data_IF_622727167516
#
_entry.id   IF_622727167516
#
_cell.length_a   1.000
_cell.length_b   1.000
_cell.length_c   1.000
_cell.angle_alpha   90.00
_cell.angle_beta   90.00
_cell.angle_gamma   90.00
#
_symmetry.space_group_name_H-M   'P 1'
#
loop_
_entity.id
_entity.type
_entity.pdbx_description
1 polymer ?
#
# COMPACT_ATOMS: atom_id res chain seq x y z
N UNK A 1 5.16 22.72 -12.38
CA UNK A 1 4.38 21.36 -12.11
C UNK A 1 2.48 21.26 -13.01
N UNK A 2 2.38 19.78 -13.32
CA UNK A 2 1.27 19.60 -13.93
C UNK A 2 0.03 20.61 -13.67
N UNK A 3 0.03 21.39 -11.83
CA UNK A 3 -0.74 22.11 -11.52
C UNK A 3 -0.50 23.41 -12.09
N UNK A 4 0.56 23.96 -11.67
CA UNK A 4 0.72 25.54 -12.07
C UNK A 4 0.88 25.73 -13.48
N UNK A 5 0.85 24.47 -14.41
CA UNK A 5 1.40 24.72 -15.92
C UNK A 5 -0.34 24.89 -16.17
N UNK A 6 -1.32 23.82 -16.56
CA UNK A 6 -2.17 23.26 -16.86
C UNK A 6 -4.03 23.37 -15.59
N UNK A 7 -3.48 23.63 -14.33
CA UNK A 7 -4.84 23.64 -13.37
C UNK A 7 -5.14 22.16 -12.90
N UNK A 8 -4.49 21.26 -13.37
CA UNK A 8 -4.92 19.86 -13.04
C UNK A 8 -3.34 19.43 -12.80
N UNK A 9 -3.98 18.44 -11.74
CA UNK A 9 -2.33 17.36 -10.79
C UNK A 9 -1.89 15.83 -11.97
N UNK A 10 -2.86 15.23 -12.93
CA UNK A 10 -2.52 14.96 -14.16
C UNK A 10 -3.25 15.37 -15.22
N UNK A 11 -2.73 15.86 -16.32
CA UNK A 11 -3.51 15.64 -17.63
C UNK A 11 -3.85 14.59 -18.12
N UNK A 12 -4.72 14.23 -19.22
CA UNK A 12 -5.38 13.36 -19.77
C UNK A 12 -4.84 12.56 -20.90
N UNK A 13 -3.82 13.37 -21.05
CA UNK A 13 -2.65 13.72 -22.46
C UNK A 13 -1.09 12.52 -21.88
N UNK A 14 -0.99 13.08 -20.98
CA UNK A 14 0.24 12.41 -20.03
C UNK A 14 -0.37 10.76 -19.52
N UNK A 15 -1.60 10.85 -18.96
CA UNK A 15 -1.98 9.77 -19.20
C UNK A 15 -2.01 8.77 -20.47
N UNK A 16 -2.26 8.79 -21.16
CA UNK A 16 -2.15 8.46 -22.12
C UNK A 16 -0.63 8.19 -23.14
N UNK A 17 -0.13 8.88 -22.83
CA UNK A 17 1.54 8.34 -22.93
C UNK A 17 2.16 7.64 -22.23
N UNK A 18 1.66 7.61 -20.92
CA UNK A 18 2.33 6.76 -19.44
C UNK A 18 1.69 5.01 -20.45
N UNK A 19 0.34 4.96 -20.73
CA UNK A 19 -0.31 3.55 -21.19
C UNK A 19 0.41 3.29 -21.82
N UNK A 20 1.30 4.13 -23.16
CA UNK A 20 1.89 3.74 -24.12
C UNK A 20 3.78 3.15 -23.76
N UNK A 21 4.11 3.89 -22.48
CA UNK A 21 5.42 3.42 -21.87
C UNK A 21 5.46 1.93 -21.43
N UNK A 22 6.58 1.36 -21.87
CA UNK A 22 6.56 -0.54 -21.01
C UNK A 22 6.68 -0.01 -19.73
N UNK A 23 7.52 1.14 -19.03
CA UNK A 23 7.52 1.12 -17.53
C UNK A 23 7.76 2.96 -17.52
N UNK A 24 6.79 2.75 -15.91
CA UNK A 24 7.11 4.77 -16.09
C UNK A 24 8.31 4.62 -14.42
N UNK A 25 9.02 5.61 -14.51
CA UNK A 25 9.76 6.15 -13.44
C UNK A 25 9.00 7.69 -12.93
N UNK A 26 7.94 7.39 -11.43
CA UNK A 26 7.50 8.15 -10.91
C UNK A 26 8.93 8.69 -9.76
N UNK A 27 8.69 10.43 -9.67
CA UNK A 27 9.44 10.94 -8.73
C UNK A 27 8.41 11.05 -7.47
N UNK A 28 8.66 12.13 -6.32
CA UNK A 28 8.34 12.28 -5.11
C UNK A 28 6.84 13.40 -5.43
N UNK A 29 6.01 12.92 -5.24
CA UNK A 29 4.45 13.29 -5.02
C UNK A 29 4.23 13.89 -3.84
N UNK A 30 3.57 15.04 -3.93
CA UNK A 30 2.93 15.78 -2.96
C UNK A 30 3.64 17.48 -2.31
N UNK A 31 3.48 17.40 -1.60
CA UNK A 31 4.27 19.07 -0.97
C UNK A 31 4.33 19.06 0.55
N UNK A 32 4.18 20.28 1.53
CA UNK A 32 3.96 20.83 2.61
C UNK A 32 2.93 21.14 3.39
N UNK A 33 1.76 20.15 3.29
CA UNK A 33 0.70 20.49 4.03
C UNK A 33 0.47 22.31 4.99
N UNK A 34 -0.06 23.00 4.30
CA UNK A 34 -0.17 24.08 4.82
C UNK A 34 0.59 25.41 5.12
N UNK A 35 1.77 24.85 3.47
CA UNK A 35 2.72 25.65 3.33
C UNK A 35 2.77 26.27 1.86
N UNK A 36 2.53 24.74 1.12
CA UNK A 36 2.65 24.45 -0.38
C UNK A 36 0.80 25.28 -1.11
N UNK A 37 1.16 26.38 -1.64
CA UNK A 37 -0.20 26.58 -2.06
C UNK A 37 -1.61 25.74 -2.65
N UNK A 38 -0.86 24.34 -2.94
CA UNK A 38 -1.94 23.32 -3.72
C UNK A 38 -2.56 22.78 -2.63
N UNK A 39 -2.51 22.79 -1.79
CA UNK A 39 -3.20 22.34 -0.48
C UNK A 39 -4.52 23.29 -0.26
N UNK A 40 -4.26 24.71 -0.83
CA UNK A 40 -6.08 25.47 -1.11
C UNK A 40 -6.51 25.12 -2.34
N UNK A 41 -6.06 24.50 -2.78
CA UNK A 41 -7.10 23.89 -3.94
C UNK A 41 -7.62 23.08 -3.56
N UNK A 42 -9.20 22.77 -4.42
CA UNK A 42 -9.99 21.06 -4.02
C UNK A 42 -9.75 20.17 -3.98
N UNK A 43 -9.69 19.11 -3.35
CA UNK A 43 -8.76 18.07 -2.75
C UNK A 43 -8.59 16.97 -4.35
N UNK A 44 -9.91 17.17 -5.44
CA UNK A 44 -9.47 16.62 -6.66
C UNK A 44 -8.34 17.26 -7.84
N UNK A 45 -7.51 18.30 -7.06
CA UNK A 45 -7.11 19.05 -7.93
C UNK A 45 -5.47 19.48 -7.11
N UNK A 46 -5.42 18.63 -5.69
CA UNK A 46 -3.97 18.39 -5.14
C UNK A 46 -3.18 17.41 -5.70
N UNK A 47 -1.96 16.96 -5.30
CA UNK A 47 -0.75 16.74 -6.12
C UNK A 47 -1.47 14.65 -5.58
N UNK A 48 -2.15 15.09 -4.81
CA UNK A 48 -2.31 13.31 -4.44
C UNK A 48 -3.39 12.41 -5.32
N UNK A 49 -4.39 13.45 -5.70
CA UNK A 49 -5.33 13.04 -6.75
C UNK A 49 -4.75 12.50 -7.97
N UNK A 50 -3.28 13.55 -8.26
CA UNK A 50 -3.05 12.81 -9.97
C UNK A 50 -2.55 11.61 -9.21
N UNK A 51 -1.87 11.39 -8.26
CA UNK A 51 -1.45 9.62 -8.13
C UNK A 51 -2.53 8.61 -8.01
N UNK A 52 -3.54 9.16 -7.43
CA UNK A 52 -4.29 8.55 -7.59
C UNK A 52 -5.47 8.14 -9.10
N UNK A 53 -5.21 9.43 -9.72
CA UNK A 53 -5.80 9.61 -11.26
C UNK A 53 -4.67 8.30 -11.63
N UNK A 54 -3.09 8.23 -12.16
CA UNK A 54 -2.52 7.09 -12.51
C UNK A 54 -3.01 5.98 -11.94
N UNK A 55 -2.70 5.99 -10.93
CA UNK A 55 -2.79 4.04 -10.25
C UNK A 55 -4.08 3.09 -10.93
N UNK A 56 -5.03 4.21 -11.23
CA UNK A 56 -6.84 3.50 -11.30
C UNK A 56 -6.73 3.40 -12.92
N UNK A 57 -6.11 4.68 -13.48
CA UNK A 57 -5.85 4.63 -14.96
C UNK A 57 -5.29 4.18 -15.96
N UNK A 58 -3.78 2.93 -14.66
CA UNK A 58 -3.16 2.03 -15.40
C UNK A 58 -3.52 0.91 -14.83
N UNK A 59 -4.38 0.69 -14.38
CA UNK A 59 -4.95 -0.75 -13.74
C UNK A 59 -4.10 -1.15 -12.42
N UNK A 60 -3.22 -0.33 -11.83
CA UNK A 60 -2.17 -1.04 -10.71
C UNK A 60 -2.60 -1.06 -9.63
N UNK A 61 -2.90 -2.01 -9.55
CA UNK A 61 -3.70 -2.97 -8.40
C UNK A 61 -2.83 -2.83 -7.43
N UNK A 62 -1.27 -3.39 -7.18
CA UNK A 62 -0.23 -3.87 -6.34
C UNK A 62 0.71 -3.37 -6.24
N UNK A 63 0.95 -2.56 -4.97
CA UNK A 63 2.39 -1.77 -4.45
C UNK A 63 2.92 -2.79 -3.71
N UNK A 64 4.01 -3.02 -4.73
CA UNK A 64 5.28 -3.55 -3.45
C UNK A 64 6.03 -2.72 -3.29
N UNK A 65 6.57 -2.90 -1.46
CA UNK A 65 7.06 -2.15 -0.83
C UNK A 65 8.26 -2.84 0.04
N UNK A 66 9.43 -3.28 -0.02
CA UNK A 66 10.34 -4.14 0.64
C UNK A 66 10.78 -3.20 1.93
N UNK A 67 11.43 -3.91 2.90
CA UNK A 67 11.48 -3.47 3.83
C UNK A 67 12.56 -4.31 4.45
N UNK A 68 13.86 -3.89 3.68
CA UNK A 68 15.40 -4.40 4.06
C UNK A 68 16.44 -3.62 5.13
N UNK A 69 16.60 -4.25 6.11
CA UNK A 69 17.70 -3.88 6.96
C UNK A 69 18.84 -4.36 5.83
N UNK A 70 19.80 -3.37 5.58
CA UNK A 70 21.15 -3.40 4.97
C UNK A 70 22.45 -3.15 5.98
N UNK A 71 23.38 -4.51 5.89
CA UNK A 71 24.01 -4.13 7.33
C UNK A 71 24.95 -2.79 7.19
N UNK A 72 24.80 -1.94 6.46
CA UNK A 72 25.71 -1.04 6.32
C UNK A 72 25.01 0.24 7.30
N UNK A 73 23.52 0.25 6.93
CA UNK A 73 22.88 0.91 7.73
C UNK A 73 22.29 -0.01 9.16
N UNK A 74 22.68 -0.57 9.60
CA UNK A 74 22.14 -1.03 11.11
C UNK A 74 22.16 -0.12 12.12
N UNK A 75 23.21 0.72 11.75
CA UNK A 75 23.38 1.67 13.17
C UNK A 75 22.48 2.87 13.01
N UNK A 76 21.56 2.89 11.57
CA UNK A 76 20.69 3.97 11.82
C UNK A 76 19.35 3.34 12.07
N UNK A 77 19.34 2.04 12.24
CA UNK A 77 18.01 1.36 13.02
C UNK A 77 17.87 1.77 14.27
N UNK A 78 16.51 2.67 14.68
CA UNK A 78 15.96 2.36 15.58
C UNK A 78 15.85 1.33 17.03
N UNK A 79 16.01 -0.03 16.47
CA UNK A 79 15.26 -0.40 16.91
C UNK A 79 16.82 -1.45 18.08
N UNK A 80 16.99 -1.86 18.78
CA UNK A 80 17.81 -2.38 19.67
C UNK A 80 18.16 -3.69 18.92
N UNK A 81 19.68 -4.07 19.03
CA UNK A 81 21.07 -4.78 18.07
C UNK A 81 20.27 -6.22 18.51
N UNK A 82 19.64 -6.71 19.45
CA UNK A 82 19.70 -8.14 19.93
C UNK A 82 18.35 -8.47 19.11
N UNK A 83 17.54 -7.53 18.39
CA UNK A 83 16.05 -7.53 17.59
C UNK A 83 16.54 -7.95 16.37
N UNK A 84 17.73 -7.04 15.94
CA UNK A 84 17.44 -7.01 14.28
C UNK A 84 19.15 -7.49 13.86
N UNK A 85 19.54 -8.13 14.85
CA UNK A 85 20.61 -9.27 15.08
C UNK A 85 20.63 -10.29 13.43
N UNK A 86 21.15 -10.44 12.62
CA UNK A 86 21.48 -10.72 11.39
C UNK A 86 20.52 -10.32 10.37
N UNK A 87 19.83 -9.18 10.33
CA UNK A 87 18.90 -8.06 9.81
C UNK A 87 17.56 -9.02 9.53
N UNK A 88 17.20 -8.27 8.64
CA UNK A 88 15.42 -8.96 7.98
C UNK A 88 14.94 -8.33 6.53
N UNK A 89 14.60 -8.99 5.99
CA UNK A 89 13.83 -8.68 4.37
C UNK A 89 12.42 -9.43 4.47
N UNK A 90 11.35 -8.59 4.46
CA UNK A 90 10.37 -8.34 4.00
C UNK A 90 9.35 -7.28 3.26
N UNK A 91 8.35 -7.97 2.74
CA UNK A 91 8.15 -7.19 1.72
C UNK A 91 6.21 -7.01 1.80
N UNK A 92 5.72 -5.64 1.51
CA UNK A 92 4.80 -6.01 1.78
C UNK A 92 3.58 -5.66 0.35
N UNK A 93 3.02 -6.69 -0.37
CA UNK A 93 2.03 -6.81 -0.95
C UNK A 93 0.63 -5.96 -0.78
N UNK A 94 0.53 -4.63 -1.18
CA UNK A 94 -0.01 -3.46 -0.54
C UNK A 94 -1.34 -3.68 -1.47
N UNK A 95 -2.61 -4.04 -1.69
CA UNK A 95 -4.03 -3.75 -2.67
C UNK A 95 -3.82 -1.82 -2.69
N UNK A 96 -3.78 -1.51 -4.10
CA UNK A 96 -3.73 0.27 -4.46
C UNK A 96 -4.27 0.65 -4.85
N UNK A 97 -5.82 0.00 -5.57
CA UNK A 97 -7.11 0.45 -6.30
C UNK A 97 -8.17 0.56 -5.81
N UNK A 98 -8.51 0.16 -4.37
CA UNK A 98 -9.34 -0.19 -4.16
C UNK A 98 -9.47 0.62 -2.46
N UNK A 99 -10.49 0.22 -1.33
CA UNK A 99 -10.89 0.37 -0.27
C UNK A 99 -11.21 2.27 -0.10
N UNK A 100 -10.75 2.59 1.15
CA UNK A 100 -11.09 3.78 1.59
C UNK A 100 -10.81 5.25 0.80
N UNK A 101 -9.51 4.96 0.42
CA UNK A 101 -8.67 6.44 -0.60
C UNK A 101 -9.96 5.58 -2.14
N UNK A 102 -10.66 5.38 -2.46
CA UNK A 102 -11.40 4.79 -3.62
C UNK A 102 -12.94 5.17 -3.66
N UNK A 103 -13.13 4.62 -2.16
CA UNK A 103 -14.50 4.89 -1.64
C UNK A 103 -15.37 6.28 -1.96
N UNK A 104 -16.70 5.94 -1.83
CA UNK A 104 -17.26 7.49 -1.77
C UNK A 104 -17.02 7.87 -0.63
N UNK A 105 -17.26 8.88 -0.87
CA UNK A 105 -16.47 10.28 -0.03
C UNK A 105 -17.86 11.39 0.00
N UNK A 106 -18.22 12.51 1.49
CA UNK A 106 -19.03 14.05 1.12
C UNK A 106 -18.54 14.07 2.30
N UNK A 107 -19.39 15.41 2.68
CA UNK A 107 -19.08 16.06 3.56
C UNK A 107 -20.35 16.93 3.41
N UNK A 108 -21.41 17.13 4.11
CA UNK A 108 -22.66 17.60 4.18
C UNK A 108 -23.41 17.86 5.89
N UNK A 109 -24.09 18.18 6.07
CA UNK A 109 -25.40 18.72 7.29
C UNK A 109 -26.17 17.95 6.87
N UNK A 110 -26.30 17.17 8.28
CA UNK A 110 -27.34 16.03 8.65
C UNK A 110 -27.57 16.43 9.72
N UNK A 111 -29.06 16.58 10.09
CA UNK A 111 -29.86 17.51 11.41
C UNK A 111 -29.08 18.48 12.08
N UNK A 112 -28.29 19.43 11.20
CA UNK A 112 -27.81 20.27 11.33
C UNK A 112 -26.57 20.25 11.78
N UNK A 113 -25.93 19.56 11.42
CA UNK A 113 -24.51 18.56 12.53
C UNK A 113 -23.87 18.56 11.13
N UNK A 114 -22.51 19.26 10.97
CA UNK A 114 -21.59 19.12 9.56
C UNK A 114 -21.19 17.27 9.82
N UNK A 115 -21.15 16.90 8.68
CA UNK A 115 -21.03 15.34 8.92
C UNK A 115 -20.47 14.86 7.54
N UNK A 116 -19.00 14.67 7.68
CA UNK A 116 -18.63 13.86 6.56
C UNK A 116 -18.10 12.14 6.90
N UNK A 117 -18.19 11.54 6.08
CA UNK A 117 -18.35 9.90 5.31
C UNK A 117 -17.31 9.60 4.62
N UNK A 118 -16.38 8.65 4.69
CA UNK A 118 -15.57 8.17 3.98
C UNK A 118 -16.06 6.19 4.15
N UNK A 119 -16.38 5.58 2.85
CA UNK A 119 -16.42 4.48 2.65
C UNK A 119 -15.53 3.23 2.28
N UNK A 120 -15.42 2.46 3.36
CA UNK A 120 -14.11 1.45 2.76
C UNK A 120 -15.00 0.61 2.17
N UNK A 121 -14.69 -0.15 0.64
CA UNK A 121 -15.52 -1.05 0.32
C UNK A 121 -14.41 -1.91 -0.57
N UNK A 122 -14.55 -3.27 -0.50
CA UNK A 122 -13.79 -4.56 -1.37
C UNK A 122 -14.33 -5.22 -1.89
N UNK A 123 -14.62 -5.72 -3.16
CA UNK A 123 -15.05 -6.94 -3.47
C UNK A 123 -14.30 -8.00 -3.77
N UNK A 124 -14.65 -8.95 -4.21
CA UNK A 124 -13.85 -10.55 -4.01
C UNK A 124 -12.87 -10.40 -4.65
N UNK A 125 -12.99 -10.16 -6.28
CA UNK A 125 -12.32 -9.85 -7.45
C UNK A 125 -10.87 -8.61 -6.87
N UNK A 126 -11.09 -7.98 -5.98
CA UNK A 126 -10.01 -6.94 -5.90
C UNK A 126 -9.02 -7.71 -4.75
N UNK A 127 -9.78 -8.50 -3.84
CA UNK A 127 -9.25 -9.02 -3.08
C UNK A 127 -7.92 -10.37 -3.30
N UNK A 128 -9.26 -11.17 -4.27
CA UNK A 128 -8.40 -12.35 -4.98
C UNK A 128 -7.24 -12.36 -5.64
N UNK A 129 -6.96 -11.13 -6.35
CA UNK A 129 -6.19 -10.23 -7.36
C UNK A 129 -4.75 -10.07 -6.87
N UNK A 130 -4.86 -9.53 -5.78
CA UNK A 130 -4.01 -8.86 -4.62
C UNK A 130 -3.60 -10.37 -3.93
N UNK A 131 -4.01 -11.22 -3.82
CA UNK A 131 -3.60 -12.36 -2.87
C UNK A 131 -3.36 -13.28 -3.74
N UNK A 132 -3.54 -13.18 -4.73
CA UNK A 132 -2.60 -14.43 -5.86
C UNK A 132 -1.11 -13.78 -6.10
N UNK A 133 -1.40 -12.67 -6.33
CA UNK A 133 0.11 -12.03 -6.07
C UNK A 133 0.76 -11.69 -5.42
N UNK A 134 0.52 -12.07 -3.99
CA UNK A 134 1.14 -12.05 -2.64
C UNK A 134 1.62 -13.02 -2.68
N UNK A 135 0.87 -14.49 -3.04
CA UNK A 135 0.90 -15.57 -2.72
C UNK A 135 2.22 -16.30 -3.80
N UNK A 136 2.22 -15.68 -5.57
CA UNK A 136 3.29 -16.17 -5.89
C UNK A 136 4.46 -15.36 -5.78
N UNK A 137 4.40 -14.02 -5.28
CA UNK A 137 5.77 -13.48 -4.38
C UNK A 137 6.24 -14.35 -3.42
N UNK A 138 5.96 -14.81 -2.96
CA UNK A 138 5.75 -15.78 -1.64
C UNK A 138 6.53 -17.07 -1.94
N UNK A 139 6.06 -17.88 -2.75
CA UNK A 139 6.90 -18.63 -3.39
C UNK A 139 8.19 -18.53 -4.04
N UNK A 140 7.86 -17.26 -4.66
CA UNK A 140 9.83 -16.98 -4.70
C UNK A 140 10.60 -16.48 -3.51
N UNK A 141 10.54 -16.45 -2.51
CA UNK A 141 10.90 -16.22 -1.22
C UNK A 141 10.46 -17.29 0.16
N UNK A 142 10.47 -16.72 0.86
CA UNK A 142 10.58 -18.16 1.89
C UNK A 142 9.39 -18.71 2.44
N UNK A 143 8.12 -18.70 1.39
CA UNK A 143 7.08 -19.06 1.71
C UNK A 143 6.01 -18.97 2.09
N UNK A 144 6.00 -17.32 3.02
CA UNK A 144 5.40 -17.35 4.52
C UNK A 144 4.27 -16.22 3.91
N UNK A 145 3.39 -15.97 3.70
CA UNK A 145 1.74 -14.79 3.99
C UNK A 145 1.52 -14.62 5.30
N UNK A 146 1.69 -13.20 5.46
CA UNK A 146 0.95 -12.74 6.62
C UNK A 146 -0.37 -11.93 6.35
N UNK A 147 -1.17 -12.49 6.27
CA UNK A 147 -2.65 -12.04 5.92
C UNK A 147 -3.01 -10.51 7.20
N UNK A 148 -3.06 -9.06 6.52
CA UNK A 148 -3.21 -8.57 7.34
C UNK A 148 -4.73 -7.70 7.61
N UNK A 149 -5.85 -7.62 8.86
CA UNK A 149 -7.09 -7.22 8.77
C UNK A 149 -7.09 -6.59 9.95
N UNK A 150 -8.40 -6.30 9.94
CA UNK A 150 -9.04 -6.01 11.13
C UNK A 150 -10.42 -6.85 11.07
N UNK A 151 -10.64 -8.15 11.07
CA UNK A 151 -11.36 -9.02 10.76
C UNK A 151 -12.06 -8.99 12.11
N UNK A 152 -12.15 -8.76 13.47
CA UNK A 152 -12.50 -8.69 14.38
C UNK A 152 -14.14 -7.57 14.65
N UNK A 153 -13.48 -6.20 13.53
CA UNK A 153 -14.20 -5.24 13.65
C UNK A 153 -15.09 -5.54 12.25
N UNK A 154 -14.52 -5.10 10.81
CA UNK A 154 -14.93 -4.79 9.52
C UNK A 154 -15.45 -5.97 8.79
N UNK A 155 -16.45 -5.89 8.10
CA UNK A 155 -17.21 -7.13 7.33
C UNK A 155 -16.35 -7.26 5.92
N UNK A 156 -15.59 -5.80 5.27
CA UNK A 156 -14.71 -5.70 4.72
C UNK A 156 -13.62 -6.55 4.67
N UNK A 157 -12.91 -6.41 5.78
CA UNK A 157 -11.69 -7.07 6.40
C UNK A 157 -12.13 -9.23 6.90
N UNK A 158 -13.60 -9.59 6.85
CA UNK A 158 -14.34 -10.60 6.56
C UNK A 158 -14.24 -11.42 6.07
N UNK A 159 -14.89 -10.67 4.73
CA UNK A 159 -14.64 -11.10 3.24
C UNK A 159 -12.89 -11.26 2.85
N UNK A 160 -12.19 -10.16 3.37
CA UNK A 160 -10.89 -10.22 2.77
C UNK A 160 -9.88 -11.77 3.37
N UNK A 161 -10.15 -11.58 4.48
CA UNK A 161 -10.00 -13.45 5.48
C UNK A 161 -10.64 -14.44 4.78
N UNK A 162 -11.75 -14.21 4.55
CA UNK A 162 -12.06 -15.37 3.67
C UNK A 162 -11.77 -15.82 2.33
N UNK A 163 -11.60 -14.69 1.21
CA UNK A 163 -10.97 -14.79 0.07
C UNK A 163 -9.39 -15.27 0.09
N UNK A 164 -8.70 -14.37 0.92
CA UNK A 164 -7.34 -15.01 1.17
C UNK A 164 -7.04 -16.24 1.44
N UNK A 165 -7.86 -16.83 2.30
CA UNK A 165 -8.06 -18.24 2.86
C UNK A 165 -8.50 -19.03 1.58
N UNK A 166 -9.55 -18.72 1.24
CA UNK A 166 -9.54 -19.84 -0.21
C UNK A 166 -8.28 -19.38 -1.53
N UNK A 167 -8.01 -18.64 -1.64
CA UNK A 167 -6.56 -18.57 -2.72
C UNK A 167 -5.19 -19.29 -1.55
N UNK A 168 -5.41 -19.56 -0.52
CA UNK A 168 -4.07 -20.10 0.17
C UNK A 168 -3.99 -21.76 -0.35
N UNK A 169 -5.34 -22.25 -0.67
CA UNK A 169 -5.70 -23.42 -0.70
C UNK A 169 -4.96 -23.68 -2.59
N UNK A 170 -4.84 -22.95 -3.57
CA UNK A 170 -3.50 -23.37 -4.24
C UNK A 170 -2.50 -22.90 -4.41
N UNK A 171 -2.20 -22.94 -3.38
CA UNK A 171 -0.43 -22.59 -3.06
C UNK A 171 -0.35 -23.73 -1.84
N UNK A 172 -0.11 -24.76 -1.58
CA UNK A 172 -0.44 -25.74 -0.55
C UNK A 172 1.11 -25.70 0.11
N UNK A 173 2.44 -24.85 -0.75
CA UNK A 173 4.28 -24.58 -0.12
C UNK A 173 3.80 -23.14 0.85
N UNK A 174 2.74 -22.21 0.73
CA UNK A 174 2.90 -21.25 1.47
C UNK A 174 2.43 -21.58 2.56
N UNK A 175 2.90 -20.93 3.57
CA UNK A 175 2.26 -20.74 4.92
C UNK A 175 1.76 -19.60 5.11
N UNK A 176 0.28 -19.63 5.07
CA UNK A 176 -0.55 -18.58 5.84
C UNK A 176 -0.69 -18.42 7.08
N UNK A 177 -0.77 -17.04 7.45
CA UNK A 177 -0.78 -16.51 9.00
C UNK A 177 -1.91 -16.04 8.80
N UNK A 178 -2.96 -15.56 9.82
CA UNK A 178 -3.70 -14.03 9.78
C UNK A 178 -3.29 -13.25 11.10
N UNK A 179 -3.14 -11.99 10.90
CA UNK A 179 -2.56 -10.83 11.66
C UNK A 179 -3.52 -9.49 12.06
N UNK A 180 -4.20 -9.36 12.84
CA UNK A 180 -5.13 -8.08 12.94
C UNK A 180 -3.96 -6.97 12.92
N UNK A 181 -4.23 -5.95 12.10
CA UNK A 181 -3.34 -4.55 11.76
C UNK A 181 -2.73 -4.19 13.02
N UNK A 182 -3.33 -3.55 14.24
CA UNK A 182 -2.75 -3.45 15.07
C UNK A 182 -1.87 -4.47 15.90
N UNK A 183 -2.12 -5.75 15.75
CA UNK A 183 -0.61 -6.48 15.95
C UNK A 183 0.04 -6.58 14.96
N UNK A 184 -0.21 -6.54 13.60
CA UNK A 184 0.70 -6.42 13.31
C UNK A 184 2.10 -4.94 13.01
N UNK A 185 1.78 -4.14 13.43
CA UNK A 185 2.30 -2.78 14.01
C UNK A 185 3.14 -2.98 14.67
N UNK A 186 2.62 -3.79 16.31
CA UNK A 186 3.41 -4.22 17.29
C UNK A 186 4.01 -4.99 17.19
N UNK A 187 4.37 -6.11 15.97
CA UNK A 187 5.41 -7.13 15.47
C UNK A 187 6.36 -6.75 14.37
N UNK A 188 6.23 -5.64 13.93
CA UNK A 188 6.83 -5.07 13.15
C UNK A 188 8.18 -4.46 13.75
N UNK A 189 7.93 -3.69 14.96
CA UNK A 189 8.58 -3.43 15.88
C UNK A 189 9.55 -4.56 17.04
N UNK A 190 8.81 -5.05 17.26
CA UNK A 190 9.17 -6.65 18.16
C UNK A 190 9.93 -7.41 17.47
N UNK A 191 9.13 -7.93 16.55
CA UNK A 191 10.24 -9.30 15.84
C UNK A 191 9.81 -9.20 14.72
N UNK A 192 10.59 -8.24 13.36
CA UNK A 192 10.25 -8.19 12.44
C UNK A 192 10.91 -9.02 11.05
N UNK A 193 11.61 -9.72 11.88
CA UNK A 193 12.25 -11.46 11.36
C UNK A 193 11.61 -12.20 10.96
N UNK A 194 10.37 -12.01 11.54
CA UNK A 194 9.00 -13.11 11.32
C UNK A 194 8.67 -13.06 10.10
N UNK A 195 8.39 -11.97 9.30
CA UNK A 195 7.70 -11.60 8.37
C UNK A 195 8.58 -11.91 7.02
N UNK A 196 8.02 -12.52 5.69
CA UNK A 196 8.22 -12.59 4.21
C UNK A 196 7.54 -11.96 3.79
N UNK A 197 6.05 -12.09 3.76
CA UNK A 197 5.42 -11.42 2.30
C UNK A 197 4.08 -10.91 3.72
N UNK A 198 3.89 -9.64 3.53
CA UNK A 198 2.84 -8.94 4.73
C UNK A 198 1.90 -8.59 3.42
N UNK A 199 0.74 -9.54 3.19
CA UNK A 199 -1.01 -8.55 2.44
C UNK A 199 -1.59 -8.06 2.96
N UNK A 200 -1.92 -6.93 2.66
CA UNK A 200 -2.36 -5.73 3.05
C UNK A 200 -3.28 -5.39 1.97
N UNK A 201 -4.50 -4.79 2.76
CA UNK A 201 -5.62 -3.54 1.98
C UNK A 201 -4.47 -2.73 2.07
N UNK A 202 -5.60 -1.73 1.05
CA UNK A 202 -4.49 0.22 0.92
C UNK A 202 -4.23 0.59 1.81
N UNK A 203 -5.23 0.99 3.11
CA UNK A 203 -4.49 1.82 4.05
C UNK A 203 -3.99 1.13 5.04
N UNK A 204 -3.60 0.32 5.35
CA UNK A 204 -3.09 -0.75 5.65
C UNK A 204 -2.24 -0.66 6.06
N UNK A 205 -1.73 -0.73 4.80
CA UNK A 205 -0.65 -1.24 3.72
C UNK A 205 0.45 -0.02 3.76
N UNK A 206 -0.56 1.37 3.52
CA UNK A 206 -0.06 2.43 3.63
C UNK A 206 0.79 2.44 5.03
N UNK A 207 0.09 2.58 6.19
CA UNK A 207 0.53 3.08 7.43
C UNK A 207 1.57 2.15 8.24
N UNK A 208 1.74 0.48 7.96
CA UNK A 208 2.45 0.27 8.15
C UNK A 208 3.92 -0.45 7.60
N UNK A 209 4.15 -0.05 6.07
CA UNK A 209 5.04 0.01 5.13
C UNK A 209 5.81 1.26 5.07
N UNK A 210 4.97 2.39 5.83
CA UNK A 210 5.79 3.35 6.72
C UNK A 210 6.36 3.08 7.85
N UNK A 211 5.85 2.54 8.74
CA UNK A 211 6.32 2.23 10.09
C UNK A 211 7.45 1.29 9.42
N UNK A 212 7.54 0.61 9.19
CA UNK A 212 8.42 -0.65 8.44
C UNK A 212 9.78 0.40 7.99
N UNK A 213 9.09 1.59 7.46
CA UNK A 213 10.38 2.31 6.37
C UNK A 213 11.68 2.79 7.62
N UNK A 214 10.55 3.49 8.84
CA UNK A 214 11.47 3.29 10.17
C UNK A 214 11.97 2.81 10.68
N UNK A 215 11.65 1.70 11.10
CA UNK A 215 12.31 0.55 11.28
C UNK A 215 13.52 0.38 10.44
N UNK A 216 13.37 0.25 9.53
CA UNK A 216 14.98 -0.13 8.48
C UNK A 216 15.90 1.04 8.73
N UNK A 217 15.79 2.57 9.24
CA UNK A 217 16.35 3.49 9.52
C UNK A 217 16.77 4.48 8.10
N UNK A 218 15.90 4.04 7.21
CA UNK A 218 16.15 4.74 6.14
C UNK A 218 14.90 4.82 5.06
N UNK A 219 14.07 6.22 5.26
CA UNK A 219 12.81 6.47 4.28
C UNK A 219 13.36 6.38 2.55
N UNK A 220 14.98 6.52 2.68
CA UNK A 220 15.01 7.34 1.54
C UNK A 220 15.97 5.85 0.52
N UNK A 221 15.70 4.71 1.57
CA UNK A 221 16.25 3.86 0.56
C UNK A 221 15.12 2.45 -0.20
N UNK A 222 13.84 2.89 0.25
CA UNK A 222 12.76 1.98 0.20
C UNK A 222 12.15 2.47 -1.06
N UNK A 223 12.67 1.42 -2.38
CA UNK A 223 12.00 1.26 -3.44
C UNK A 223 10.64 0.94 -3.48
N UNK A 224 9.44 1.69 -4.03
CA UNK A 224 8.31 1.28 -4.74
C UNK A 224 8.31 0.73 -6.03
N UNK A 225 7.57 -0.57 -6.09
CA UNK A 225 6.81 -0.48 -7.56
C UNK A 225 5.40 -0.65 -7.48
N UNK A 226 4.82 -0.19 -8.35
CA UNK A 226 3.10 -0.94 -8.89
C UNK A 226 3.07 -1.35 -9.80
N UNK A 227 2.73 -2.69 -9.58
CA UNK A 227 2.10 -3.64 -10.51
C UNK A 227 0.52 -3.94 -10.94
N UNK A 228 0.30 -3.68 -12.07
CA UNK A 228 -1.29 -3.55 -13.26
C UNK A 228 -1.36 -5.72 -13.29
N UNK A 229 -1.92 -5.88 -14.26
CA UNK A 229 -2.18 -6.85 -14.70
C UNK A 229 -0.96 -7.52 -16.11
N UNK A 230 -0.26 -8.15 -16.28
CA UNK A 230 0.64 -8.57 -17.12
C UNK A 230 2.31 -8.22 -16.40
N UNK A 231 2.97 -7.55 -17.87
CA UNK A 231 4.31 -7.28 -16.95
C UNK A 231 4.43 -5.27 -17.18
N UNK A 232 3.36 -4.77 -16.88
CA UNK A 232 3.10 -3.47 -16.84
C UNK A 232 3.35 -3.24 -15.32
N UNK A 233 4.61 -1.82 -14.86
CA UNK A 233 4.71 -1.24 -13.93
C UNK A 233 5.36 0.10 -13.60
N UNK A 234 5.03 0.87 -12.65
CA UNK A 234 5.20 2.03 -12.27
C UNK A 234 6.18 1.92 -11.27
#
# INVERSE_FOLDING_TARGET
>A
CSIDAYGEPLTDETLERARKSDSILLGAVGGRVGVDSWYELPPEKRPEAGLLKIRKGLGLFCNLRPAILFEELSGACPLKEEIVEGGFDFIFARELTGGLYFGERYTKEIDGVRTAVDTLKYDENEIRRIAIQAFEIAMKRNKKVCSVDKANVLDSSRLWSKVVEEVSKDYPEVTLTNMLVDNCAMQIVRDPKQFDVILTENMFGDILSDEASMVTGSLGMLSSASLGEGTFGM
#
